data_IF_069739379473
#
_entry.id   IF_069739379473
#
_cell.length_a   1.000
_cell.length_b   1.000
_cell.length_c   1.000
_cell.angle_alpha   90.00
_cell.angle_beta   90.00
_cell.angle_gamma   90.00
#
_symmetry.space_group_name_H-M   'P 1'
#
loop_
_entity.id
_entity.type
_entity.pdbx_description
1 polymer ?
#
# COMPACT_ATOMS: atom_id res chain seq x y z
N UNK A 1 7.14 -20.64 5.62
CA UNK A 1 8.16 -20.14 5.12
C UNK A 1 7.89 -19.72 3.48
N UNK A 2 7.57 -19.26 2.92
CA UNK A 2 7.44 -19.01 1.58
C UNK A 2 8.80 -18.04 1.13
N UNK A 3 9.36 -19.03 0.31
CA UNK A 3 10.86 -18.14 -0.37
C UNK A 3 10.39 -16.87 -0.77
N UNK A 4 11.45 -16.34 -0.24
CA UNK A 4 11.67 -14.80 -0.82
C UNK A 4 12.23 -15.23 -2.08
N UNK A 5 11.55 -14.76 -3.14
CA UNK A 5 12.07 -14.83 -4.60
C UNK A 5 12.61 -13.72 -5.10
N UNK A 6 13.46 -13.00 -4.85
CA UNK A 6 14.69 -11.78 -5.38
C UNK A 6 14.38 -12.15 -7.11
N UNK A 7 13.19 -11.30 -7.08
CA UNK A 7 13.01 -11.39 -8.32
C UNK A 7 13.57 -9.38 -8.70
N UNK A 8 14.61 -9.31 -8.94
CA UNK A 8 14.72 -7.95 -9.48
C UNK A 8 14.84 -7.58 -11.39
N UNK A 9 13.99 -7.43 -11.71
CA UNK A 9 13.95 -6.83 -12.72
C UNK A 9 15.04 -5.72 -14.32
N UNK A 10 15.24 -5.69 -15.29
CA UNK A 10 16.26 -4.63 -15.75
C UNK A 10 15.17 -3.01 -15.64
N UNK A 11 15.80 -2.17 -15.38
CA UNK A 11 15.43 -1.15 -16.00
C UNK A 11 16.40 -0.11 -16.11
N UNK A 12 15.76 1.13 -16.63
CA UNK A 12 16.81 2.25 -17.24
C UNK A 12 17.00 3.27 -15.73
N UNK A 13 16.82 2.98 -14.92
CA UNK A 13 16.38 4.07 -13.60
C UNK A 13 18.42 3.62 -13.35
N UNK A 14 18.99 4.68 -13.34
CA UNK A 14 20.59 4.60 -12.62
C UNK A 14 20.77 5.02 -11.41
N UNK A 15 19.84 4.07 -10.37
CA UNK A 15 20.16 3.38 -8.93
C UNK A 15 20.77 2.43 -9.29
N UNK A 16 21.43 1.88 -8.11
CA UNK A 16 22.35 0.50 -7.99
C UNK A 16 21.27 -0.16 -7.88
N UNK A 17 21.30 -1.61 -7.82
CA UNK A 17 20.37 -2.78 -7.96
C UNK A 17 20.43 -2.48 -6.34
N UNK A 18 21.36 -3.14 -5.73
CA UNK A 18 21.22 -2.85 -3.88
C UNK A 18 20.72 -1.66 -3.49
N UNK A 19 20.55 -0.66 -3.78
CA UNK A 19 19.67 0.41 -3.49
C UNK A 19 18.06 0.45 -3.93
N UNK A 20 18.15 -0.13 -5.07
CA UNK A 20 16.78 -0.51 -5.64
C UNK A 20 16.22 -1.59 -4.90
N UNK A 21 16.66 -2.52 -4.44
CA UNK A 21 16.33 -3.72 -3.40
C UNK A 21 15.71 -2.78 -2.25
N UNK A 22 16.39 -2.42 -1.35
CA UNK A 22 16.19 -1.66 -0.51
C UNK A 22 15.27 -0.85 -0.50
N UNK A 23 14.87 0.31 -1.84
CA UNK A 23 13.64 0.90 -1.97
C UNK A 23 12.85 0.12 -2.05
N UNK A 24 12.59 -1.17 -2.85
CA UNK A 24 11.78 -2.22 -3.25
C UNK A 24 10.89 -2.70 -1.41
N UNK A 25 12.02 -2.76 -1.08
CA UNK A 25 11.79 -3.78 0.03
C UNK A 25 10.65 -2.55 0.89
N UNK A 26 11.30 -1.11 1.16
CA UNK A 26 10.62 0.19 1.89
C UNK A 26 8.98 0.20 1.71
N UNK A 27 8.99 0.23 0.26
CA UNK A 27 7.97 0.49 -0.86
C UNK A 27 6.79 -0.50 -0.71
N UNK A 28 7.53 -1.97 -0.73
CA UNK A 28 6.34 -3.00 0.18
C UNK A 28 5.54 -2.91 1.07
N UNK A 29 6.58 -2.38 2.42
CA UNK A 29 6.11 -2.25 3.64
C UNK A 29 5.11 -1.18 3.42
N UNK A 30 5.55 -0.06 3.17
CA UNK A 30 4.09 1.10 2.91
C UNK A 30 3.50 0.76 2.29
N UNK A 31 3.45 -0.29 0.93
CA UNK A 31 2.25 -0.27 0.25
C UNK A 31 1.02 -1.36 0.92
N UNK A 32 2.09 -2.43 2.07
CA UNK A 32 0.95 -2.89 3.01
C UNK A 32 0.00 -2.08 3.58
N UNK A 33 1.06 -1.36 4.57
CA UNK A 33 0.28 0.04 5.90
C UNK A 33 -0.71 0.73 4.98
N UNK A 34 -0.61 0.97 3.75
CA UNK A 34 -1.22 2.29 3.10
C UNK A 34 -2.36 1.16 2.37
N UNK A 35 -2.65 0.00 2.08
CA UNK A 35 -4.10 -0.73 1.77
C UNK A 35 -4.40 -1.36 2.98
N UNK A 36 -3.68 -1.36 3.84
CA UNK A 36 -4.74 -1.73 5.05
C UNK A 36 -5.58 -0.61 5.57
N UNK A 37 -4.96 0.64 5.87
CA UNK A 37 -5.52 2.13 6.12
C UNK A 37 -6.51 2.51 5.32
N UNK A 38 -6.55 2.07 4.32
CA UNK A 38 -7.81 2.12 2.79
C UNK A 38 -8.86 1.14 3.60
N UNK A 39 -8.64 0.01 4.19
CA UNK A 39 -9.84 -0.67 4.26
C UNK A 39 -9.85 -0.26 5.82
N UNK A 40 -9.31 0.14 6.86
CA UNK A 40 -10.21 1.00 7.85
C UNK A 40 -10.73 1.95 7.70
N UNK A 41 -10.65 2.56 6.61
CA UNK A 41 -11.16 3.83 6.44
C UNK A 41 -12.71 3.46 6.00
N UNK A 42 -12.71 2.50 4.81
CA UNK A 42 -13.91 1.93 4.59
C UNK A 42 -14.53 1.18 5.47
N UNK A 43 -13.92 0.70 6.13
CA UNK A 43 -14.64 -0.33 7.40
C UNK A 43 -15.28 0.79 8.07
N UNK A 44 -14.78 2.19 8.81
CA UNK A 44 -15.66 3.02 9.58
C UNK A 44 -16.45 3.54 8.77
N UNK A 45 -16.38 4.13 7.63
CA UNK A 45 -17.39 4.51 6.88
C UNK A 45 -18.89 3.89 6.53
N UNK A 46 -18.36 2.53 6.48
CA UNK A 46 -19.63 2.09 6.52
C UNK A 46 -20.52 1.52 7.68
N UNK A 47 -19.65 1.64 8.74
CA UNK A 47 -20.06 1.52 9.98
C UNK A 47 -20.24 2.75 11.13
N UNK A 48 -20.32 3.76 11.06
CA UNK A 48 -20.05 4.92 11.49
C UNK A 48 -22.11 5.41 11.41
N UNK A 49 -22.48 6.18 12.66
CA UNK A 49 -23.69 6.31 12.96
C UNK A 49 -23.73 7.37 13.78
N UNK A 50 -25.20 7.84 14.24
CA UNK A 50 -24.89 9.09 15.06
C UNK A 50 -25.44 10.30 14.70
N UNK A 51 -25.49 11.47 15.07
CA UNK A 51 -25.74 12.77 14.93
C UNK A 51 -24.87 13.64 13.50
N UNK A 52 -23.45 13.32 13.13
CA UNK A 52 -22.24 13.51 12.67
C UNK A 52 -22.10 12.70 11.70
N UNK A 53 -23.35 11.37 11.04
CA UNK A 53 -23.18 10.49 10.12
C UNK A 53 -22.65 10.85 8.90
N UNK A 54 -22.95 11.84 8.48
CA UNK A 54 -22.79 12.48 6.83
C UNK A 54 -21.63 13.14 6.76
N UNK A 55 -21.24 13.92 7.85
CA UNK A 55 -19.74 14.33 7.72
C UNK A 55 -18.48 13.13 8.19
N UNK A 56 -18.63 12.82 8.90
CA UNK A 56 -17.58 11.71 8.84
C UNK A 56 -17.63 10.39 8.04
N UNK A 57 -18.92 10.10 7.13
CA UNK A 57 -19.29 9.10 5.75
C UNK A 57 -18.49 9.83 4.87
N UNK A 58 -18.77 11.16 4.92
CA UNK A 58 -17.94 11.65 3.51
C UNK A 58 -16.41 11.83 3.57
N UNK A 59 -16.30 12.63 4.72
CA UNK A 59 -14.56 12.44 5.20
C UNK A 59 -14.05 10.90 5.04
N UNK A 60 -14.52 10.16 5.77
CA UNK A 60 -13.50 8.91 5.70
C UNK A 60 -13.77 8.27 4.15
N UNK A 61 -14.65 8.43 3.54
CA UNK A 61 -14.46 8.14 1.85
C UNK A 61 -13.24 9.18 0.79
N UNK A 62 -13.33 10.22 1.10
CA UNK A 62 -12.57 11.37 0.63
C UNK A 62 -11.25 11.09 1.16
N UNK A 63 -10.98 10.62 2.24
CA UNK A 63 -9.68 9.72 3.03
C UNK A 63 -9.63 8.74 2.12
N UNK A 64 -10.00 7.51 2.08
CA UNK A 64 -10.15 6.54 1.50
C UNK A 64 -9.40 6.80 0.04
N UNK A 65 -10.33 7.54 -0.58
CA UNK A 65 -9.72 7.47 -2.10
C UNK A 65 -8.68 8.26 -2.19
N UNK A 66 -7.67 9.26 -1.57
CA UNK A 66 -6.92 9.73 -1.69
C UNK A 66 -5.41 8.46 -1.34
N UNK A 67 -5.63 8.04 0.02
CA UNK A 67 -5.15 6.73 0.39
C UNK A 67 -5.06 5.52 -0.85
N UNK A 68 -5.87 5.28 -1.39
CA UNK A 68 -5.76 4.27 -2.51
C UNK A 68 -5.07 4.63 -3.58
N UNK A 69 -5.12 6.22 -4.27
CA UNK A 69 -4.54 6.74 -5.03
C UNK A 69 -2.77 6.34 -4.46
N UNK A 70 -2.56 6.83 -3.32
CA UNK A 70 -0.74 6.35 -3.04
C UNK A 70 -0.78 5.03 -3.11
N UNK A 71 -1.45 3.84 -2.68
CA UNK A 71 -1.33 2.54 -2.95
C UNK A 71 -0.59 2.15 -4.39
N UNK A 72 -1.14 3.13 -5.12
CA UNK A 72 -0.88 2.30 -6.77
C UNK A 72 0.13 3.11 -7.40
N UNK A 73 0.48 4.83 -6.57
CA UNK A 73 1.94 5.37 -6.97
C UNK A 73 3.21 4.63 -6.19
N UNK A 74 2.76 3.76 -5.07
CA UNK A 74 3.57 3.16 -4.65
C UNK A 74 4.11 1.68 -5.11
N UNK A 75 3.28 1.12 -5.30
CA UNK A 75 2.90 0.11 -5.77
C UNK A 75 3.62 0.01 -7.35
N UNK A 76 3.15 0.95 -8.08
CA UNK A 76 4.24 1.77 -9.53
C UNK A 76 5.53 1.91 -9.18
N UNK A 77 5.75 2.52 -8.23
CA UNK A 77 7.31 3.18 -7.75
C UNK A 77 7.85 1.34 -8.09
N UNK A 78 7.79 1.06 -7.12
CA UNK A 78 8.36 -0.58 -6.46
C UNK A 78 8.58 -1.54 -7.80
N UNK A 79 7.72 -1.48 -8.88
CA UNK A 79 7.92 -2.13 -9.77
C UNK A 79 8.64 -0.94 -11.29
N UNK A 80 8.63 0.06 -11.01
CA UNK A 80 9.90 0.77 -12.20
C UNK A 80 11.04 0.55 -11.62
N UNK A 81 11.27 0.67 -10.31
CA UNK A 81 12.60 0.28 -9.35
C UNK A 81 12.76 -1.37 -9.86
N UNK A 82 12.19 -1.88 -10.81
CA UNK A 82 12.56 -3.32 -10.99
C UNK A 82 12.16 -4.21 -9.98
N UNK A 83 11.21 -4.09 -8.82
CA UNK A 83 10.52 -4.75 -8.18
C UNK A 83 9.41 -5.38 -8.47
N UNK A 84 8.87 -6.28 -7.80
CA UNK A 84 7.61 -6.48 -7.59
C UNK A 84 6.75 -5.55 -6.82
N UNK A 85 5.75 -5.49 -6.84
CA UNK A 85 4.54 -4.94 -5.82
C UNK A 85 3.59 -6.27 -5.28
N UNK A 86 3.74 -6.61 -3.92
CA UNK A 86 3.28 -7.17 -2.75
C UNK A 86 1.77 -6.95 -2.31
N UNK A 87 1.21 -6.49 -3.59
CA UNK A 87 -0.39 -6.02 -3.19
C UNK A 87 -1.75 -6.79 -3.03
N UNK A 88 -1.81 -7.69 -2.69
CA UNK A 88 -2.65 -8.75 -2.94
C UNK A 88 -3.48 -8.66 -1.01
N UNK A 89 -4.39 -8.78 -0.61
CA UNK A 89 -5.22 -8.88 0.17
C UNK A 89 -4.39 -9.28 1.48
N UNK A 90 -4.07 -10.74 0.86
CA UNK A 90 -3.33 -11.85 2.00
C UNK A 90 -1.77 -10.90 1.98
N UNK A 91 -0.87 -10.78 1.17
CA UNK A 91 0.27 -10.04 1.77
C UNK A 91 0.09 -8.86 2.54
N UNK A 92 -1.06 -7.98 2.25
CA UNK A 92 -0.66 -6.40 2.99
C UNK A 92 -1.02 -7.06 4.28
N UNK A 93 -2.02 -7.86 4.34
CA UNK A 93 -2.22 -8.20 5.97
C UNK A 93 -1.16 -8.61 6.39
N UNK A 94 -0.68 -10.14 5.95
CA UNK A 94 0.51 -10.41 6.59
C UNK A 94 2.06 -9.57 6.89
N UNK A 95 1.86 -8.33 6.43
CA UNK A 95 2.80 -7.10 6.67
C UNK A 95 2.43 -6.24 7.35
N UNK A 96 1.53 -5.15 6.96
CA UNK A 96 1.26 -4.42 7.60
C UNK A 96 1.53 -4.20 8.80
N UNK A 97 1.78 -3.02 9.53
CA UNK A 97 1.91 -2.73 10.86
C UNK A 97 0.90 -1.96 11.70
N UNK A 98 -0.23 -1.43 11.23
CA UNK A 98 -1.38 -0.56 11.75
C UNK A 98 -1.84 -2.27 12.44
N UNK A 99 -2.40 -0.97 13.74
CA UNK A 99 -3.54 -1.93 14.55
C UNK A 99 -4.68 -2.07 14.56
#
# INVERSE_FOLDING_TARGET
MATKTKRSFDTRIDIPEESREKLVELLNARLADSFDLYSQLKQAHWNVKGSDFIQLHVLYDDVAERVLGYVDEIAERATALGGLALGTVRMAADATTLE
#
